data_IF_097856064288
#
_entry.id   IF_097856064288
#
_cell.length_a   1.000
_cell.length_b   1.000
_cell.length_c   1.000
_cell.angle_alpha   90.00
_cell.angle_beta   90.00
_cell.angle_gamma   90.00
#
_symmetry.space_group_name_H-M   'P 1'
#
loop_
_entity.id
_entity.type
_entity.pdbx_description
1 polymer ?
#
# COMPACT_ATOMS: atom_id res chain seq x y z
N UNK A 1 10.92 0.92 29.42
CA UNK A 1 10.86 2.69 29.21
C UNK A 1 11.01 3.45 27.58
N UNK A 2 11.72 3.07 26.96
CA UNK A 2 11.73 3.64 25.47
C UNK A 2 9.83 3.52 24.99
N UNK A 3 9.28 3.45 25.22
CA UNK A 3 7.68 3.09 24.62
C UNK A 3 7.10 4.53 25.24
N UNK A 4 7.76 4.64 26.88
CA UNK A 4 7.27 5.55 27.37
C UNK A 4 7.28 7.13 26.92
N UNK A 5 8.56 6.87 26.84
CA UNK A 5 9.76 8.31 26.07
C UNK A 5 9.18 8.57 24.59
N UNK A 6 8.30 7.68 23.94
CA UNK A 6 7.99 7.80 22.58
C UNK A 6 6.72 8.62 22.74
N UNK A 7 5.69 8.15 23.60
CA UNK A 7 4.35 8.58 23.56
C UNK A 7 4.80 10.14 24.24
N UNK A 8 5.35 10.63 25.33
CA UNK A 8 5.52 11.60 26.06
C UNK A 8 6.30 12.83 25.02
N UNK A 9 6.67 12.13 23.83
CA UNK A 9 7.44 12.72 22.75
C UNK A 9 6.19 13.10 21.98
N UNK A 10 5.39 12.19 21.48
CA UNK A 10 4.45 12.57 20.35
C UNK A 10 3.11 13.54 21.31
N UNK A 11 2.88 13.54 22.49
CA UNK A 11 2.38 14.33 23.16
C UNK A 11 2.77 15.62 23.05
N UNK A 12 3.76 15.54 23.56
CA UNK A 12 4.66 16.96 23.77
C UNK A 12 4.30 17.85 22.31
N UNK A 13 5.52 16.74 21.08
CA UNK A 13 4.91 17.65 19.80
C UNK A 13 3.64 18.25 18.92
N UNK A 14 2.60 17.38 19.68
CA UNK A 14 0.97 17.68 19.78
C UNK A 14 0.74 18.71 20.12
N UNK A 15 0.70 18.68 21.62
CA UNK A 15 0.75 20.18 22.34
C UNK A 15 1.39 21.05 22.15
N UNK A 16 2.56 21.39 21.27
CA UNK A 16 3.58 22.11 21.22
C UNK A 16 2.54 22.63 19.96
N UNK A 17 2.63 21.99 18.82
CA UNK A 17 1.74 22.43 17.74
C UNK A 17 0.75 23.05 17.77
N UNK A 18 -0.14 22.91 18.77
CA UNK A 18 -1.47 22.95 19.24
C UNK A 18 -1.17 24.62 19.82
N UNK A 19 -0.41 24.39 20.46
CA UNK A 19 -0.22 25.75 21.58
C UNK A 19 0.15 26.83 20.33
N UNK A 20 1.09 26.94 19.08
CA UNK A 20 1.86 27.73 18.43
C UNK A 20 1.30 27.80 17.74
N UNK A 21 -0.07 26.62 17.21
CA UNK A 21 -0.82 27.05 16.31
C UNK A 21 -2.31 27.67 16.81
N UNK A 22 -2.29 27.89 17.94
CA UNK A 22 -3.70 28.89 18.50
C UNK A 22 -2.75 30.11 18.44
N UNK A 23 -1.36 30.23 19.36
CA UNK A 23 -0.94 31.29 19.37
C UNK A 23 -0.75 32.09 18.08
N UNK A 24 -0.52 31.20 16.85
CA UNK A 24 -0.33 32.09 15.63
C UNK A 24 -1.58 32.72 15.30
N UNK A 25 -2.51 32.18 15.47
CA UNK A 25 -3.94 32.31 14.83
C UNK A 25 -4.01 33.96 16.25
N UNK A 26 -3.79 33.84 16.84
CA UNK A 26 -3.87 35.16 17.97
C UNK A 26 -3.86 36.00 17.02
N UNK A 27 -5.28 37.12 16.64
CA UNK A 27 -5.70 38.43 17.27
C UNK A 27 -4.58 39.48 16.81
N UNK A 28 -4.59 39.81 15.30
CA UNK A 28 -4.21 41.17 14.60
C UNK A 28 -5.56 41.82 15.20
N UNK A 29 -5.86 42.51 15.91
CA UNK A 29 -6.73 43.62 16.62
C UNK A 29 -7.33 44.63 15.80
N UNK A 30 -6.62 45.50 14.43
CA UNK A 30 -7.19 46.52 14.56
C UNK A 30 -7.14 47.03 13.18
N UNK A 31 -6.05 46.16 12.00
CA UNK A 31 -5.72 46.76 10.60
C UNK A 31 -5.50 45.60 9.58
N UNK A 32 -6.79 45.59 9.23
CA UNK A 32 -7.61 44.92 8.07
C UNK A 32 -6.40 43.88 7.03
N UNK A 33 -5.39 42.87 7.62
CA UNK A 33 -4.05 42.09 7.06
C UNK A 33 -4.86 40.89 8.15
N UNK A 34 -5.99 39.96 7.30
CA UNK A 34 -6.76 39.18 7.61
C UNK A 34 -5.80 37.93 8.21
N UNK A 35 -6.44 37.69 9.55
CA UNK A 35 -6.09 36.52 10.48
C UNK A 35 -5.76 35.45 9.84
N UNK A 36 -4.85 34.44 10.54
CA UNK A 36 -4.34 33.01 9.57
C UNK A 36 -5.54 32.63 8.76
N UNK A 37 -6.55 32.46 9.71
CA UNK A 37 -7.79 31.95 9.30
C UNK A 37 -8.58 32.58 8.18
N UNK A 38 -8.74 33.52 7.91
CA UNK A 38 -9.02 33.83 6.44
C UNK A 38 -8.41 33.11 5.12
N UNK A 39 -6.99 33.38 5.51
CA UNK A 39 -6.78 32.17 4.03
C UNK A 39 -7.08 31.51 4.06
N UNK A 40 -7.35 30.43 5.62
CA UNK A 40 -7.71 28.83 4.83
C UNK A 40 -9.18 28.98 4.44
N UNK A 41 -9.83 29.96 5.19
CA UNK A 41 -11.70 29.92 5.03
C UNK A 41 -11.73 30.79 3.37
N UNK A 42 -10.90 31.43 2.85
CA UNK A 42 -11.13 32.61 1.64
C UNK A 42 -11.97 33.51 2.38
N UNK A 43 -12.00 33.87 3.57
CA UNK A 43 -13.39 35.07 4.00
C UNK A 43 -12.58 35.78 5.04
N UNK A 44 -13.41 37.04 5.40
CA UNK A 44 -13.16 37.93 6.33
C UNK A 44 -13.39 37.47 7.86
N UNK A 45 -12.06 37.91 8.07
CA UNK A 45 -12.46 37.39 9.79
C UNK A 45 -13.45 37.97 10.15
N UNK A 46 -14.52 37.40 11.23
CA UNK A 46 -15.21 38.23 12.02
C UNK A 46 -15.16 39.43 13.16
N UNK A 47 -15.89 40.10 13.05
CA UNK A 47 -15.61 41.40 14.43
C UNK A 47 -15.38 40.91 15.53
N UNK A 48 -14.56 41.35 16.28
CA UNK A 48 -14.64 40.71 17.44
C UNK A 48 -15.57 41.20 18.41
N UNK A 49 -16.27 41.92 17.98
CA UNK A 49 -17.90 42.44 18.56
C UNK A 49 -18.93 40.94 18.73
N UNK A 50 -18.55 40.34 17.77
CA UNK A 50 -18.84 38.71 17.68
C UNK A 50 -18.36 37.43 18.28
N UNK A 51 -18.34 36.83 19.90
CA UNK A 51 -17.28 36.23 20.06
C UNK A 51 -18.05 34.82 19.48
N UNK A 52 -18.78 34.30 18.79
CA UNK A 52 -19.43 33.08 19.04
C UNK A 52 -19.20 33.06 17.55
N UNK A 53 -19.49 33.97 16.29
CA UNK A 53 -19.17 34.09 15.15
C UNK A 53 -17.18 33.85 14.94
N UNK A 54 -16.33 34.10 15.78
CA UNK A 54 -14.90 34.22 16.10
C UNK A 54 -14.52 32.81 16.00
N UNK A 55 -15.29 32.09 17.23
CA UNK A 55 -14.97 30.68 18.01
C UNK A 55 -15.62 29.60 16.20
N UNK A 56 -16.81 29.78 16.04
CA UNK A 56 -17.47 29.35 14.87
C UNK A 56 -16.05 29.37 13.82
N UNK A 57 -15.82 30.34 13.30
CA UNK A 57 -14.55 31.22 12.40
C UNK A 57 -13.29 29.96 12.33
N UNK A 58 -12.61 30.12 13.74
CA UNK A 58 -11.41 29.08 13.67
C UNK A 58 -11.94 27.73 13.89
N UNK A 59 -13.26 27.20 14.56
CA UNK A 59 -13.67 25.23 14.86
C UNK A 59 -13.71 24.94 12.92
N UNK A 60 -14.46 25.89 11.89
CA UNK A 60 -14.52 25.56 10.58
C UNK A 60 -13.18 25.68 9.95
N UNK A 61 -11.85 26.57 10.25
CA UNK A 61 -10.52 26.49 9.93
C UNK A 61 -9.84 24.66 10.37
N UNK A 62 -10.18 24.73 11.69
CA UNK A 62 -9.42 23.44 12.30
C UNK A 62 -9.91 22.25 11.57
N UNK A 63 -11.52 22.13 10.93
CA UNK A 63 -11.89 20.97 10.44
C UNK A 63 -11.84 20.87 9.24
N UNK A 64 -11.44 22.35 8.85
CA UNK A 64 -10.56 21.91 6.87
C UNK A 64 -9.33 21.45 7.33
N UNK A 65 -8.65 21.74 7.81
CA UNK A 65 -7.08 21.13 8.10
C UNK A 65 -6.90 20.12 8.65
N UNK A 66 -8.44 19.70 9.52
CA UNK A 66 -8.07 18.40 10.10
C UNK A 66 -8.52 17.05 8.84
N UNK A 67 -9.71 17.87 8.26
CA UNK A 67 -10.38 17.12 6.97
C UNK A 67 -9.65 16.76 5.83
N UNK A 68 -8.40 17.60 5.52
CA UNK A 68 -7.48 17.60 4.61
C UNK A 68 -6.42 17.03 4.47
N UNK A 69 -5.84 17.11 5.44
CA UNK A 69 -4.77 15.35 6.97
C UNK A 69 -5.35 14.66 6.95
N UNK A 70 -6.67 14.44 7.00
CA UNK A 70 -7.03 13.03 6.82
C UNK A 70 -7.19 12.03 5.99
N UNK A 71 -7.55 12.94 4.20
CA UNK A 71 -7.16 12.56 2.84
C UNK A 71 -6.09 12.55 2.78
N UNK A 72 -4.93 13.78 3.13
CA UNK A 72 -3.42 12.98 2.91
C UNK A 72 -3.34 11.84 3.75
N UNK A 73 -3.12 11.67 4.83
CA UNK A 73 -3.21 10.02 5.96
C UNK A 73 -3.34 9.33 4.82
N UNK A 74 -5.26 9.18 4.36
CA UNK A 74 -5.00 8.10 3.66
C UNK A 74 -5.29 7.36 2.43
N UNK A 75 -4.93 8.73 1.51
CA UNK A 75 -3.97 8.41 0.18
C UNK A 75 -2.86 8.01 0.38
N UNK A 76 -1.88 8.05 2.06
CA UNK A 76 -0.66 7.59 1.85
C UNK A 76 -0.41 6.68 2.38
N UNK A 77 -1.65 6.01 3.63
CA UNK A 77 -1.81 4.63 3.97
C UNK A 77 -2.08 3.77 2.52
N UNK A 78 -2.76 3.99 1.70
CA UNK A 78 -3.60 3.10 0.22
C UNK A 78 -2.20 3.00 -0.03
N UNK A 79 -1.43 4.33 -0.48
CA UNK A 79 0.13 4.00 -1.71
C UNK A 79 0.36 2.94 -1.03
N UNK A 80 0.94 2.85 1.02
CA UNK A 80 2.12 1.55 1.49
C UNK A 80 1.07 0.39 0.97
N UNK A 81 -0.21 0.12 1.24
CA UNK A 81 -1.34 -0.95 0.80
C UNK A 81 -0.74 -1.34 -0.63
N UNK A 82 -0.33 -0.69 -1.40
CA UNK A 82 -0.84 -0.85 -2.75
C UNK A 82 0.69 -1.58 -3.09
N UNK A 83 1.80 -0.80 -2.43
CA UNK A 83 3.06 -1.24 -2.74
C UNK A 83 3.35 -2.96 -1.74
N UNK A 84 2.66 -2.74 -0.92
CA UNK A 84 2.89 -4.02 0.13
C UNK A 84 2.26 -5.36 -0.59
N UNK A 85 1.10 -4.95 -1.26
CA UNK A 85 -0.21 -5.95 -2.12
C UNK A 85 1.27 -6.55 -3.22
N UNK A 86 1.46 -5.66 -4.16
CA UNK A 86 2.00 -5.52 -5.67
C UNK A 86 3.48 -6.14 -5.23
N UNK A 87 4.21 -6.07 -4.13
CA UNK A 87 5.50 -6.98 -3.87
C UNK A 87 5.08 -8.42 -3.20
N UNK A 88 4.02 -8.62 -2.45
CA UNK A 88 3.49 -9.52 -2.23
C UNK A 88 3.14 -10.67 -3.52
N UNK A 89 2.30 -9.87 -4.08
CA UNK A 89 1.58 -10.27 -5.68
C UNK A 89 3.26 -10.69 -6.33
N UNK A 90 3.77 -9.87 -6.92
CA UNK A 90 5.46 -10.39 -7.50
C UNK A 90 6.09 -11.49 -7.18
N UNK A 91 5.94 -11.60 -5.78
CA UNK A 91 6.77 -12.92 -4.89
C UNK A 91 5.96 -14.01 -4.79
N UNK A 92 4.48 -14.37 -4.86
CA UNK A 92 3.42 -15.32 -5.47
C UNK A 92 4.32 -16.02 -6.83
N UNK A 93 4.80 -17.45 -6.53
CA UNK A 93 5.10 -18.26 -7.95
C UNK A 93 4.58 -18.00 -8.37
N UNK A 94 4.21 -17.48 -10.16
CA UNK A 94 3.48 -17.94 -10.74
C UNK A 94 3.22 -19.55 -11.20
N UNK A 95 2.55 -19.60 -11.18
CA UNK A 95 1.66 -21.27 -10.61
C UNK A 95 2.83 -21.98 -11.57
N UNK A 96 3.83 -22.33 -11.17
CA UNK A 96 4.46 -23.54 -12.08
C UNK A 96 3.57 -24.40 -12.61
N UNK A 97 3.30 -24.48 -14.24
CA UNK A 97 2.00 -24.88 -14.77
C UNK A 97 1.82 -26.57 -14.02
N UNK A 98 0.73 -26.53 -13.59
CA UNK A 98 0.74 -28.10 -13.02
C UNK A 98 0.84 -29.06 -14.15
N UNK A 99 1.08 -28.76 -14.95
CA UNK A 99 1.81 -29.57 -16.69
C UNK A 99 2.78 -30.43 -16.18
N UNK A 100 3.75 -29.21 -15.31
CA UNK A 100 5.37 -29.33 -15.08
C UNK A 100 5.43 -30.72 -13.57
N UNK A 101 4.62 -30.57 -13.00
CA UNK A 101 4.40 -31.20 -11.84
C UNK A 101 3.48 -33.14 -11.92
N UNK A 102 2.60 -32.99 -13.03
CA UNK A 102 1.95 -33.81 -13.85
C UNK A 102 3.01 -34.75 -14.70
N UNK A 103 3.76 -34.28 -15.24
CA UNK A 103 4.65 -34.36 -16.59
C UNK A 103 5.90 -35.86 -15.65
N UNK A 104 6.01 -34.89 -14.89
CA UNK A 104 7.27 -35.79 -14.01
C UNK A 104 6.79 -36.79 -12.87
N UNK A 105 4.88 -36.89 -12.37
CA UNK A 105 4.64 -37.82 -11.67
C UNK A 105 3.52 -39.22 -12.62
N UNK A 106 3.74 -38.81 -13.93
CA UNK A 106 3.64 -39.87 -15.00
C UNK A 106 4.20 -40.06 -16.32
N UNK A 107 5.91 -39.53 -15.22
CA UNK A 107 7.12 -40.23 -16.54
C UNK A 107 7.53 -41.59 -15.94
N UNK A 108 7.13 -41.90 -14.99
CA UNK A 108 7.71 -43.71 -14.90
C UNK A 108 6.18 -44.84 -15.31
N UNK A 109 5.70 -43.82 -16.18
CA UNK A 109 4.54 -45.22 -16.83
C UNK A 109 4.90 -45.46 -18.56
N UNK A 110 5.87 -44.34 -18.97
CA UNK A 110 6.49 -45.08 -20.05
C UNK A 110 8.23 -45.87 -19.61
N UNK A 111 8.25 -46.37 -18.62
CA UNK A 111 8.74 -47.81 -17.76
C UNK A 111 9.76 -47.79 -19.46
N UNK A 112 11.19 -48.41 -19.19
CA UNK A 112 12.03 -48.40 -20.50
C UNK A 112 11.48 -49.94 -21.08
N UNK A 113 11.16 -50.34 -21.69
CA UNK A 113 10.73 -51.98 -22.32
C UNK A 113 11.32 -52.96 -21.82
N UNK A 114 10.83 -54.00 -20.84
CA UNK A 114 11.68 -55.12 -20.18
C UNK A 114 13.01 -55.41 -21.18
N UNK A 115 13.84 -56.11 -20.82
CA UNK A 115 15.22 -56.18 -21.91
C UNK A 115 14.40 -57.74 -22.68
N UNK A 116 13.68 -58.61 -21.90
CA UNK A 116 13.15 -59.53 -22.89
C UNK A 116 12.43 -58.47 -24.33
N UNK A 117 11.68 -57.66 -24.09
CA UNK A 117 10.59 -57.33 -25.14
C UNK A 117 11.64 -56.63 -26.35
N UNK A 118 12.87 -55.80 -25.73
CA UNK A 118 13.84 -54.82 -26.32
C UNK A 118 14.60 -56.41 -27.50
N UNK A 119 15.08 -57.05 -26.69
CA UNK A 119 15.60 -58.09 -27.05
C UNK A 119 14.93 -59.23 -28.03
N UNK A 120 13.15 -59.71 -28.09
CA UNK A 120 12.24 -60.15 -28.94
C UNK A 120 11.99 -58.96 -30.41
N UNK A 121 12.34 -58.10 -30.35
CA UNK A 121 12.22 -56.84 -31.13
C UNK A 121 13.76 -57.06 -31.92
N UNK A 122 14.52 -57.09 -31.51
CA UNK A 122 15.76 -56.97 -32.10
C UNK A 122 15.63 -58.47 -32.82
N UNK A 123 15.22 -59.14 -32.47
CA UNK A 123 15.23 -60.74 -32.80
C UNK A 123 14.10 -60.68 -34.57
N UNK A 124 13.01 -59.58 -34.16
CA UNK A 124 12.42 -59.52 -35.38
C UNK A 124 13.08 -58.15 -35.93
N UNK A 125 13.45 -57.39 -36.08
CA UNK A 125 14.32 -56.70 -36.86
C UNK A 125 14.94 -57.28 -37.50
N UNK A 126 15.66 -58.29 -37.48
CA UNK A 126 16.73 -59.11 -38.34
C UNK A 126 16.02 -60.14 -39.21
N UNK A 127 14.79 -59.88 -39.17
CA UNK A 127 13.73 -60.91 -40.13
C UNK A 127 13.71 -60.24 -40.94
N UNK A 128 13.36 -59.17 -41.58
CA UNK A 128 12.73 -58.03 -42.53
C UNK A 128 14.01 -58.30 -43.87
N UNK A 129 13.82 -59.20 -44.89
CA UNK A 129 14.68 -59.05 -46.03
C UNK A 129 14.93 -57.80 -46.33
N UNK A 130 15.72 -57.12 -46.69
CA UNK A 130 16.21 -55.98 -47.27
C UNK A 130 15.05 -55.95 -48.38
N UNK A 131 15.13 -54.64 -48.79
CA UNK A 131 14.12 -54.94 -50.26
C UNK A 131 15.12 -55.02 -51.57
N UNK A 132 15.09 -55.97 -52.35
CA UNK A 132 15.72 -56.22 -53.16
C UNK A 132 16.13 -54.67 -54.56
N UNK A 133 17.14 -54.16 -54.24
CA UNK A 133 17.33 -53.24 -55.27
C UNK A 133 18.01 -53.48 -56.49
#
# INVERSE_FOLDING_TARGET
MRNRLLTAAILYVFLAVAVFGFIAMAHGTEHGVGCLAATANGAMCPSASDPIADVAFHVGTWRSFTAGTLVSVTLLLLAVIIVFVFERWRRIPRVLPVALIVSQRCAPLLGRPPAAFRRWLALHERRDPAPLR
#
